data_IF_805263215118
#
_entry.id   IF_805263215118
#
_cell.length_a   1.000
_cell.length_b   1.000
_cell.length_c   1.000
_cell.angle_alpha   90.00
_cell.angle_beta   90.00
_cell.angle_gamma   90.00
#
_symmetry.space_group_name_H-M   'P 1'
#
loop_
_entity.id
_entity.type
_entity.pdbx_description
1 polymer ?
#
# COMPACT_ATOMS: atom_id res chain seq x y z
N UNK A 1 -12.62 -7.53 8.96
CA UNK A 1 -12.99 -6.62 7.57
C UNK A 1 -12.16 -5.96 6.73
N UNK A 2 -11.93 -6.51 5.50
CA UNK A 2 -10.42 -6.06 4.35
C UNK A 2 -11.61 -4.45 4.05
N UNK A 3 -10.41 -3.42 3.99
CA UNK A 3 -10.54 -2.22 3.74
C UNK A 3 -9.77 -1.27 2.84
N UNK A 4 -8.69 -1.77 2.59
CA UNK A 4 -7.79 -1.35 2.10
C UNK A 4 -5.91 -2.14 2.01
N UNK A 5 -6.84 -3.05 1.14
CA UNK A 5 -5.56 -4.13 0.34
C UNK A 5 -4.59 -3.17 -0.78
N UNK A 6 -3.10 -3.86 -0.07
CA UNK A 6 -2.30 -3.00 -0.81
C UNK A 6 -1.24 -4.21 -1.00
N UNK A 7 -0.88 -4.29 -2.22
CA UNK A 7 -0.17 -5.47 -2.24
C UNK A 7 1.21 -5.18 -3.23
N UNK A 8 2.86 -5.79 -2.72
CA UNK A 8 3.73 -4.78 -4.01
C UNK A 8 4.23 -5.69 -4.86
N UNK A 9 4.21 -5.26 -6.18
CA UNK A 9 4.35 -5.69 -7.13
C UNK A 9 5.23 -5.25 -8.04
N UNK A 10 5.65 -6.03 -9.28
CA UNK A 10 6.92 -5.38 -10.35
C UNK A 10 6.41 -5.94 -11.49
N UNK A 11 6.90 -5.50 -12.51
CA UNK A 11 7.00 -5.60 -13.91
C UNK A 11 5.37 -5.20 -14.74
N UNK A 12 4.99 -5.97 -15.47
CA UNK A 12 3.57 -5.49 -16.16
C UNK A 12 2.62 -6.18 -16.05
N UNK A 13 1.11 -5.16 -15.04
CA UNK A 13 0.57 -5.48 -14.19
C UNK A 13 -0.74 -5.18 -15.06
N UNK A 14 -1.53 -6.48 -16.06
CA UNK A 14 -2.65 -5.95 -16.61
C UNK A 14 -3.69 -6.27 -15.63
N UNK A 15 -4.64 -6.36 -15.83
CA UNK A 15 -6.05 -6.81 -15.09
C UNK A 15 -6.14 -8.29 -15.47
N UNK A 16 -6.41 -8.86 -14.36
CA UNK A 16 -6.48 -10.36 -14.31
C UNK A 16 -5.85 -10.52 -12.59
N UNK A 17 -5.37 -11.79 -12.40
CA UNK A 17 -5.21 -12.07 -11.29
C UNK A 17 -3.76 -11.66 -11.43
N UNK A 18 -3.67 -10.99 -10.13
CA UNK A 18 -2.19 -10.42 -9.32
C UNK A 18 -2.06 -11.25 -8.09
N UNK A 19 -2.92 -12.07 -7.64
CA UNK A 19 -2.70 -12.86 -6.41
C UNK A 19 -1.27 -13.30 -6.45
N UNK A 20 -0.03 -13.39 -5.10
CA UNK A 20 0.72 -14.42 -5.06
C UNK A 20 0.37 -15.50 -4.37
N UNK A 21 1.11 -15.98 -4.58
CA UNK A 21 1.64 -17.38 -3.32
C UNK A 21 2.49 -17.29 -2.48
N UNK A 22 2.66 -17.87 -0.88
CA UNK A 22 3.71 -17.75 -0.47
C UNK A 22 3.87 -18.64 0.73
N UNK A 23 4.74 -19.15 1.00
CA UNK A 23 4.67 -20.34 2.26
C UNK A 23 4.83 -19.80 3.41
N UNK A 24 4.36 -20.51 4.43
CA UNK A 24 4.16 -20.48 5.82
C UNK A 24 5.97 -20.62 6.54
N UNK A 25 6.47 -21.15 5.70
CA UNK A 25 7.97 -21.57 6.16
C UNK A 25 9.27 -20.06 5.80
N UNK A 26 8.28 -18.99 4.63
CA UNK A 26 8.82 -17.99 4.67
C UNK A 26 7.84 -16.72 5.16
N UNK A 27 7.16 -16.64 6.20
CA UNK A 27 6.52 -16.12 7.10
C UNK A 27 6.56 -15.99 8.15
N UNK A 28 6.54 -14.49 8.91
CA UNK A 28 6.83 -14.39 10.50
C UNK A 28 6.02 -13.36 10.91
N UNK A 29 5.32 -13.90 11.89
CA UNK A 29 4.08 -13.14 12.86
C UNK A 29 4.69 -12.81 14.33
N UNK A 30 5.20 -11.51 14.42
CA UNK A 30 4.93 -11.22 16.55
C UNK A 30 3.99 -10.23 16.37
N UNK A 31 3.48 -9.72 17.68
CA UNK A 31 2.68 -8.24 18.03
C UNK A 31 3.41 -7.01 17.38
N UNK A 32 3.22 -6.42 16.88
CA UNK A 32 3.24 -5.27 16.13
C UNK A 32 4.35 -5.62 15.11
N UNK A 33 4.78 -6.25 14.61
CA UNK A 33 5.45 -6.87 13.51
C UNK A 33 4.83 -8.28 12.51
N UNK A 34 4.59 -8.23 11.22
CA UNK A 34 4.17 -9.20 9.94
C UNK A 34 5.30 -8.70 8.80
N UNK A 35 6.14 -10.51 8.96
CA UNK A 35 6.65 -10.49 7.22
C UNK A 35 6.07 -11.62 6.37
N UNK A 36 6.10 -11.75 5.14
CA UNK A 36 6.03 -12.67 4.30
C UNK A 36 6.67 -12.70 2.76
N UNK A 37 7.47 -13.38 2.32
CA UNK A 37 7.61 -13.62 1.09
C UNK A 37 6.65 -13.75 0.01
N UNK A 38 6.47 -12.93 -1.06
CA UNK A 38 5.68 -12.82 -2.01
C UNK A 38 6.60 -13.78 -3.29
N UNK A 39 6.21 -14.46 -3.48
CA UNK A 39 6.77 -15.76 -4.66
C UNK A 39 6.74 -14.82 -5.98
N UNK A 40 5.52 -14.84 -6.54
CA UNK A 40 5.30 -14.82 -7.98
C UNK A 40 6.18 -13.19 -7.80
N UNK A 41 6.00 -12.50 -7.12
CA UNK A 41 7.09 -10.77 -7.32
C UNK A 41 8.18 -10.80 -6.84
N UNK A 42 8.74 -11.73 -6.02
CA UNK A 42 10.17 -11.80 -5.51
C UNK A 42 10.26 -11.06 -4.51
N UNK A 43 9.44 -10.80 -3.66
CA UNK A 43 9.16 -9.34 -2.92
C UNK A 43 8.74 -9.63 -1.11
N UNK A 44 9.76 -9.15 -0.64
CA UNK A 44 9.77 -9.19 1.04
C UNK A 44 9.09 -8.57 1.43
N UNK A 45 7.88 -8.46 2.09
CA UNK A 45 6.94 -7.52 2.27
C UNK A 45 6.90 -7.05 4.41
N UNK A 46 7.47 -6.67 4.64
CA UNK A 46 7.39 -6.38 6.24
C UNK A 46 6.50 -4.95 6.68
N UNK A 47 5.40 -5.22 7.52
CA UNK A 47 4.66 -4.65 8.33
C UNK A 47 4.84 -4.30 9.43
N UNK A 48 4.18 -3.50 9.81
CA UNK A 48 4.23 -2.64 11.17
C UNK A 48 3.22 -1.39 11.09
N UNK A 49 2.36 -1.43 12.10
CA UNK A 49 1.36 -0.56 12.97
C UNK A 49 1.41 0.52 13.75
N UNK A 50 0.93 1.54 13.79
CA UNK A 50 0.40 2.16 15.03
C UNK A 50 -1.15 2.34 15.09
N UNK A 51 -1.78 2.85 16.33
CA UNK A 51 -3.32 2.67 16.54
C UNK A 51 -4.16 3.02 14.99
N UNK A 52 -3.63 4.22 14.62
CA UNK A 52 -4.03 4.68 13.39
C UNK A 52 -3.67 4.99 11.65
N UNK A 53 -2.42 4.20 11.91
CA UNK A 53 -1.59 4.36 10.63
C UNK A 53 -0.58 2.83 10.34
N UNK A 54 -0.63 2.55 9.16
CA UNK A 54 0.09 1.23 8.60
C UNK A 54 1.40 1.70 7.94
N UNK A 55 2.73 0.98 8.13
CA UNK A 55 4.08 1.33 7.73
C UNK A 55 4.59 -0.27 7.17
N UNK A 56 4.62 0.14 5.87
CA UNK A 56 4.95 -1.01 4.91
C UNK A 56 5.86 -0.96 4.54
N UNK A 57 7.06 -1.99 4.64
CA UNK A 57 8.30 -1.72 4.02
C UNK A 57 8.50 -3.18 3.11
N UNK A 58 8.92 -3.32 2.02
CA UNK A 58 9.11 -3.68 0.23
C UNK A 58 10.47 -3.94 0.19
N UNK A 59 10.77 -5.18 0.46
CA UNK A 59 12.55 -5.24 -0.57
C UNK A 59 11.91 -5.98 -1.37
N UNK A 60 12.31 -5.60 -2.85
CA UNK A 60 12.47 -5.69 -4.14
C UNK A 60 13.71 -6.53 -4.48
N UNK A 61 13.84 -7.62 -5.74
CA UNK A 61 15.19 -7.34 -6.22
C UNK A 61 15.91 -6.18 -7.07
N UNK A 62 16.60 -6.13 -6.82
CA UNK A 62 17.43 -5.30 -7.28
C UNK A 62 17.08 -3.85 -8.63
N UNK A 63 17.19 -4.93 -9.87
CA UNK A 63 16.68 -4.95 -11.30
C UNK A 63 15.02 -4.76 -11.60
N UNK A 64 14.54 -5.03 -10.60
CA UNK A 64 12.62 -5.08 -10.18
C UNK A 64 12.59 -3.36 -10.09
N UNK A 65 11.88 -2.53 -11.13
CA UNK A 65 10.86 -1.29 -10.78
C UNK A 65 9.38 -1.62 -9.63
N UNK A 66 9.69 -0.84 -8.37
CA UNK A 66 8.97 -0.94 -7.54
C UNK A 66 7.72 -0.43 -7.79
N UNK A 67 6.44 -0.83 -7.91
CA UNK A 67 4.83 -0.86 -7.49
C UNK A 67 4.41 -1.17 -6.24
N UNK A 68 3.25 -0.41 -6.30
CA UNK A 68 2.00 -0.94 -5.64
C UNK A 68 0.58 -0.95 -6.01
N UNK A 69 0.10 -1.86 -5.53
CA UNK A 69 -1.02 -2.01 -6.39
C UNK A 69 -2.22 -1.85 -4.91
N UNK A 70 -3.33 -1.44 -5.04
CA UNK A 70 -3.83 -0.62 -4.21
C UNK A 70 -5.13 -1.17 -4.94
N UNK A 71 -6.36 -2.15 -4.13
CA UNK A 71 -7.44 -2.96 -4.25
C UNK A 71 -8.29 -2.12 -3.41
N UNK A 72 -8.72 -1.15 -3.89
CA UNK A 72 -9.67 -0.10 -3.46
C UNK A 72 -10.78 -0.51 -3.25
N UNK A 73 -11.38 -1.16 -4.42
CA UNK A 73 -12.96 -1.68 -4.35
C UNK A 73 -13.13 -3.24 -4.03
N UNK A 74 -12.22 -4.00 -3.35
CA UNK A 74 -12.33 -4.93 -2.86
C UNK A 74 -12.64 -5.00 -1.31
N UNK A 75 -13.95 -5.04 -1.14
CA UNK A 75 -14.34 -5.01 0.08
C UNK A 75 -15.62 -6.85 0.43
N UNK A 76 -15.51 -6.91 1.49
CA UNK A 76 -17.06 -7.69 1.90
C UNK A 76 -18.70 -7.26 1.28
N UNK A 77 -19.04 -6.30 1.37
CA UNK A 77 -20.04 -5.72 1.03
C UNK A 77 -20.38 -4.85 0.14
N UNK A 78 -19.08 -4.49 -0.90
CA UNK A 78 -19.28 -3.56 -1.86
C UNK A 78 -18.78 -2.04 -1.70
N UNK A 79 -18.50 -1.61 -2.88
CA UNK A 79 -17.73 0.03 -2.31
C UNK A 79 -18.71 0.87 -3.13
N UNK A 80 -19.35 1.69 -2.29
CA UNK A 80 -20.49 2.77 -3.38
C UNK A 80 -19.49 3.91 -4.27
N UNK A 81 -18.64 4.67 -3.36
CA UNK A 81 -17.95 5.50 -4.67
C UNK A 81 -16.52 5.44 -3.40
N UNK A 82 -15.54 5.42 -4.17
CA UNK A 82 -14.04 5.74 -4.20
C UNK A 82 -13.05 6.85 -4.89
N UNK A 83 -11.82 6.71 -4.34
CA UNK A 83 -10.61 7.77 -5.11
C UNK A 83 -9.67 7.76 -4.71
N UNK A 84 -8.68 7.60 -5.93
CA UNK A 84 -7.31 7.25 -5.56
C UNK A 84 -6.04 9.13 -6.20
N UNK A 85 -6.07 9.10 -5.38
CA UNK A 85 -5.12 10.60 -6.23
C UNK A 85 -3.34 11.09 -6.00
N UNK A 86 -2.82 11.35 -6.58
CA UNK A 86 -1.56 11.66 -6.53
C UNK A 86 -1.69 12.92 -5.88
N UNK A 87 -1.63 13.49 -4.83
CA UNK A 87 -1.48 14.58 -4.03
C UNK A 87 -0.04 15.61 -4.81
N UNK A 88 0.81 15.30 -4.29
CA UNK A 88 2.65 15.62 -4.63
C UNK A 88 3.47 14.28 -5.24
N UNK A 89 4.87 14.90 -5.27
CA UNK A 89 5.68 13.82 -5.85
C UNK A 89 6.11 12.47 -5.19
N UNK A 90 5.51 12.32 -3.71
CA UNK A 90 5.97 11.35 -2.74
C UNK A 90 4.87 10.71 -2.25
N UNK A 91 3.44 11.74 -2.59
CA UNK A 91 2.09 11.46 -1.89
C UNK A 91 0.88 10.91 -2.42
N UNK A 92 0.37 9.94 -1.84
CA UNK A 92 -0.81 10.29 -2.51
C UNK A 92 -2.32 9.52 -1.42
N UNK A 93 -3.30 10.27 -2.00
CA UNK A 93 -4.39 10.09 -1.25
C UNK A 93 -5.87 9.65 -1.11
N UNK A 94 -6.86 9.11 -0.85
CA UNK A 94 -7.95 8.54 -1.26
C UNK A 94 -8.83 8.21 0.10
N UNK A 95 -10.17 7.81 -0.61
CA UNK A 95 -11.15 7.65 0.00
C UNK A 95 -11.78 6.35 -0.46
N UNK A 96 -12.86 5.33 0.36
CA UNK A 96 -13.57 4.25 0.34
C UNK A 96 -14.63 4.67 1.08
N UNK A 97 -15.83 4.71 0.29
CA UNK A 97 -17.10 4.57 1.07
C UNK A 97 -17.59 3.78 0.87
N UNK A 98 -17.75 2.59 1.84
CA UNK A 98 -18.48 1.32 1.76
C UNK A 98 -18.94 1.20 3.62
N UNK A 99 -19.49 -0.02 4.26
CA UNK A 99 -19.89 0.01 5.77
C UNK A 99 -19.14 1.05 6.55
N UNK A 100 -17.76 0.79 6.42
CA UNK A 100 -17.13 2.06 6.81
C UNK A 100 -15.97 3.23 5.98
N UNK A 101 -16.49 4.07 6.15
CA UNK A 101 -15.96 5.64 5.24
C UNK A 101 -14.23 5.55 5.85
N UNK A 102 -13.36 5.02 4.92
CA UNK A 102 -12.35 5.54 4.64
C UNK A 102 -11.57 6.19 4.42
N UNK A 103 -10.68 7.31 4.76
CA UNK A 103 -10.47 8.11 4.12
C UNK A 103 -8.61 7.85 4.58
N UNK A 104 -7.89 8.00 3.31
CA UNK A 104 -6.27 7.63 3.87
C UNK A 104 -5.18 8.27 3.34
N UNK A 105 -4.38 8.54 3.64
CA UNK A 105 -3.02 9.69 3.41
C UNK A 105 -1.90 8.88 3.32
N UNK A 106 -0.80 8.44 2.25
CA UNK A 106 0.05 8.00 1.83
C UNK A 106 1.24 8.49 1.34
N UNK A 107 2.06 8.26 2.07
CA UNK A 107 3.93 8.67 1.70
C UNK A 107 4.80 7.97 1.29
N UNK A 108 5.52 7.58 0.30
CA UNK A 108 6.28 6.95 0.11
C UNK A 108 7.56 7.86 0.21
N UNK A 109 8.44 6.95 0.27
CA UNK A 109 10.41 7.55 0.38
C UNK A 109 10.83 7.24 -1.44
N UNK A 110 9.90 6.64 -2.41
CA UNK A 110 10.33 7.20 -3.56
C UNK A 110 9.12 8.10 -4.46
N UNK A 111 9.67 8.95 -5.60
CA UNK A 111 8.58 9.85 -6.51
C UNK A 111 7.74 8.77 -7.12
N UNK A 112 6.58 8.89 -6.79
CA UNK A 112 5.74 8.55 -7.52
C UNK A 112 5.48 8.86 -9.03
N UNK A 113 5.86 8.58 -9.91
CA UNK A 113 5.70 8.49 -11.72
C UNK A 113 4.52 8.33 -12.06
N UNK A 114 3.63 7.59 -11.91
CA UNK A 114 2.20 7.60 -12.21
C UNK A 114 1.12 6.88 -11.60
N UNK A 115 -0.17 6.81 -11.66
CA UNK A 115 -1.56 6.22 -10.77
C UNK A 115 -2.37 5.56 -11.53
N UNK A 116 -2.02 4.38 -12.40
CA UNK A 116 -3.05 3.82 -13.59
C UNK A 116 -3.82 3.19 -12.79
N UNK A 117 -5.37 2.98 -13.32
CA UNK A 117 -6.11 2.38 -12.98
C UNK A 117 -6.37 0.99 -13.95
N UNK A 118 -7.02 0.29 -13.28
CA UNK A 118 -6.83 -0.96 -14.15
C UNK A 118 -8.25 -2.03 -13.90
N UNK A 119 -9.43 -2.24 -14.44
CA UNK A 119 -10.14 -3.14 -14.28
C UNK A 119 -10.35 -4.40 -13.97
N UNK A 120 -10.02 -5.09 -13.12
CA UNK A 120 -10.35 -6.85 -12.86
C UNK A 120 -11.60 -7.33 -12.69
N UNK A 121 -12.46 -7.47 -14.09
CA UNK A 121 -14.02 -8.23 -13.77
C UNK A 121 -14.67 -6.72 -13.02
N UNK A 122 -15.30 -7.11 -12.32
CA UNK A 122 -15.80 -5.99 -11.36
C UNK A 122 -15.17 -4.94 -10.33
N UNK A 123 -14.56 -5.37 -10.57
CA UNK A 123 -13.12 -4.66 -9.20
C UNK A 123 -12.32 -3.19 -10.35
N UNK A 124 -12.22 -2.46 -9.25
CA UNK A 124 -11.14 -1.69 -9.90
C UNK A 124 -9.73 -1.60 -9.02
N UNK A 125 -8.71 -1.83 -9.51
CA UNK A 125 -7.64 -1.64 -8.59
C UNK A 125 -6.65 -0.66 -9.51
N UNK A 126 -5.69 0.16 -8.37
CA UNK A 126 -4.97 1.58 -8.81
C UNK A 126 -3.16 0.90 -8.56
N UNK A 127 -2.91 0.92 -9.69
CA UNK A 127 -1.02 0.39 -9.90
C UNK A 127 -0.46 1.84 -9.59
N UNK A 128 0.15 1.71 -8.29
CA UNK A 128 1.00 3.08 -7.85
C UNK A 128 2.45 2.80 -8.75
N UNK A 129 3.20 3.46 -9.65
CA UNK A 129 4.32 3.13 -9.81
C UNK A 129 5.08 4.30 -9.70
N UNK A 130 6.42 4.11 -9.36
CA UNK A 130 7.48 4.76 -8.62
C UNK A 130 8.93 4.91 -9.66
N UNK A 131 9.25 6.52 -10.00
CA UNK A 131 10.67 6.82 -10.88
C UNK A 131 11.32 6.48 -10.01
N UNK A 132 12.46 5.55 -11.47
CA UNK A 132 13.99 5.72 -10.61
C UNK A 132 14.04 4.39 -9.75
N UNK A 133 12.97 3.50 -9.46
CA UNK A 133 12.89 2.79 -8.43
C UNK A 133 13.58 1.67 -8.20
N UNK A 134 14.67 1.33 -9.25
CA UNK A 134 15.44 -0.05 -9.44
C UNK A 134 17.04 -0.06 -7.90
N UNK A 135 17.21 -0.87 -7.42
CA UNK A 135 18.16 -1.02 -6.64
C UNK A 135 17.73 -1.85 -5.76
N UNK A 136 18.63 -1.55 -4.64
CA UNK A 136 18.60 -2.62 -3.27
C UNK A 136 17.78 -1.30 -2.07
N UNK A 137 17.55 -0.45 -2.15
CA UNK A 137 16.78 0.45 -1.26
C UNK A 137 15.51 -0.37 -1.29
N UNK A 138 14.53 -0.65 -0.25
CA UNK A 138 13.33 -0.71 0.28
C UNK A 138 12.32 0.61 -0.40
N UNK A 139 11.22 -0.19 -1.00
CA UNK A 139 10.27 0.68 -0.65
C UNK A 139 9.97 0.77 0.54
N UNK A 140 9.56 1.77 1.11
CA UNK A 140 8.50 2.30 2.18
C UNK A 140 7.16 3.07 2.14
N UNK A 141 6.38 2.60 2.80
CA UNK A 141 5.02 3.13 2.58
C UNK A 141 4.29 3.27 4.16
N UNK A 142 4.01 4.99 4.54
CA UNK A 142 3.83 5.42 5.59
C UNK A 142 2.38 5.82 5.17
N UNK A 143 0.99 4.57 5.81
CA UNK A 143 -0.70 5.13 5.40
C UNK A 143 -1.08 5.85 6.91
N UNK A 144 -1.81 7.06 6.89
CA UNK A 144 -2.31 7.23 7.58
C UNK A 144 -3.80 6.83 7.52
N UNK A 145 -4.78 6.68 8.42
CA UNK A 145 -6.09 6.44 8.09
C UNK A 145 -6.84 7.23 8.92
N UNK A 146 -8.28 7.96 8.56
CA UNK A 146 -9.84 8.58 9.60
C UNK A 146 -10.28 7.82 8.46
N UNK A 147 -11.88 8.11 9.95
CA UNK A 147 -13.18 7.81 9.42
C UNK A 147 -13.78 9.05 9.29
N UNK A 148 -13.08 10.29 9.25
CA UNK A 148 -13.58 11.67 9.12
C UNK A 148 -13.14 12.28 7.73
N UNK A 149 -12.03 12.39 7.44
CA UNK A 149 -11.38 13.19 6.27
C UNK A 149 -9.94 13.00 6.39
N UNK A 150 -9.13 13.34 5.08
CA UNK A 150 -8.24 13.18 4.18
C UNK A 150 -7.22 13.91 4.89
N UNK A 151 -7.69 15.46 5.67
CA UNK A 151 -6.93 15.81 6.68
C UNK A 151 -6.53 15.05 7.95
N UNK A 152 -7.64 14.48 8.58
CA UNK A 152 -7.35 14.11 9.72
C UNK A 152 -6.68 12.72 9.54
N UNK A 153 -6.56 11.81 8.41
CA UNK A 153 -5.61 11.14 7.98
C UNK A 153 -4.16 11.59 7.93
N UNK A 154 -3.86 12.47 7.77
CA UNK A 154 -2.71 13.13 7.47
C UNK A 154 -2.27 13.28 9.12
N UNK A 155 -3.35 14.29 9.67
CA UNK A 155 -3.20 14.53 10.94
C UNK A 155 -2.56 13.45 11.74
N UNK A 156 -3.47 12.22 11.74
CA UNK A 156 -2.78 10.92 12.15
C UNK A 156 -1.48 9.98 11.29
N UNK A 157 -1.03 10.44 10.36
CA UNK A 157 0.10 9.70 10.14
C UNK A 157 1.68 10.97 10.87
N UNK A 158 1.20 11.97 10.55
CA UNK A 158 2.28 12.81 11.51
C UNK A 158 2.17 13.08 13.01
N UNK A 159 1.09 12.75 13.69
CA UNK A 159 1.30 12.46 14.60
C UNK A 159 2.14 10.99 15.50
N UNK A 160 1.97 10.40 14.40
CA UNK A 160 2.00 8.93 15.40
C UNK A 160 3.48 8.39 14.31
N UNK A 161 3.82 8.49 12.76
CA UNK A 161 4.99 8.11 12.27
C UNK A 161 5.82 9.49 11.43
N UNK A 162 5.74 10.82 12.10
CA UNK A 162 6.46 11.61 11.76
C UNK A 162 8.17 11.11 11.71
N UNK A 163 9.20 11.35 11.30
CA UNK A 163 10.28 10.87 11.66
C UNK A 163 10.98 9.81 12.37
N UNK A 164 9.76 8.52 12.22
CA UNK A 164 10.03 7.62 12.78
C UNK A 164 10.30 6.50 11.68
N UNK A 165 11.98 5.63 12.18
CA UNK A 165 12.13 4.24 11.50
C UNK A 165 11.12 3.04 10.89
N UNK A 166 11.09 2.63 10.13
CA UNK A 166 10.17 1.15 10.11
C UNK A 166 10.68 0.75 12.02
N UNK A 167 11.78 0.80 12.04
CA UNK A 167 12.53 -0.30 13.52
C UNK A 167 11.79 0.34 15.06
N UNK A 168 11.17 1.81 14.47
CA UNK A 168 10.68 2.37 15.96
C UNK A 168 9.48 2.48 16.15
N UNK A 169 8.63 1.89 14.80
CA UNK A 169 6.84 1.45 15.06
C UNK A 169 6.84 0.37 15.30
#
# INVERSE_FOLDING_TARGET
>A
MLHLPVLPVTGNISSGDYASTYSHSNESARPGYYQVFLERYGVNAELTSTLRCAYHKYTFRPDDDKKVLVDITRTNNGVRDWSIQKVDDYTFSGNQDAEGNIRFYAVSNYKIEDIRQLKNGEHEVSVVSFADSKGSKPLELKIGFSFVSIDNAKMNLEQEMKDKSFAQV
#
